data_IF_784346804172
#
_entry.id   IF_784346804172
#
_cell.length_a   1.000
_cell.length_b   1.000
_cell.length_c   1.000
_cell.angle_alpha   90.00
_cell.angle_beta   90.00
_cell.angle_gamma   90.00
#
_symmetry.space_group_name_H-M   'P 1'
#
loop_
_entity.id
_entity.type
_entity.pdbx_description
1 polymer ?
#
# COMPACT_ATOMS: atom_id res chain seq x y z
N UNK A 1 25.42 -15.56 3.18
CA UNK A 1 26.27 -16.07 2.81
C UNK A 1 27.46 -15.94 3.72
N UNK A 2 27.93 -16.81 3.48
CA UNK A 2 29.65 -17.63 4.36
C UNK A 2 30.33 -16.47 4.33
N UNK A 3 30.91 -15.87 5.04
CA UNK A 3 32.50 -15.35 4.81
C UNK A 3 33.45 -15.96 3.66
N UNK A 4 33.72 -17.25 3.17
CA UNK A 4 34.11 -17.77 2.31
C UNK A 4 33.42 -17.42 0.48
N UNK A 5 31.89 -17.23 0.37
CA UNK A 5 31.36 -16.57 -0.69
C UNK A 5 32.21 -15.11 -0.33
N UNK A 6 31.85 -14.43 0.10
CA UNK A 6 32.14 -13.02 0.36
C UNK A 6 33.86 -12.64 -0.02
N UNK A 7 34.38 -14.00 0.40
CA UNK A 7 36.04 -13.85 0.01
C UNK A 7 36.15 -14.41 -1.17
N UNK A 8 35.60 -15.19 -2.16
CA UNK A 8 35.77 -15.67 -3.25
C UNK A 8 34.93 -14.53 -3.84
N UNK A 9 33.93 -13.97 -3.85
CA UNK A 9 33.24 -13.06 -4.49
C UNK A 9 34.51 -12.09 -4.66
N UNK A 10 34.70 -11.29 -3.33
CA UNK A 10 35.87 -10.34 -3.92
C UNK A 10 37.27 -10.15 -4.04
N UNK A 11 37.82 -11.99 -4.08
CA UNK A 11 38.88 -12.23 -5.40
C UNK A 11 38.71 -12.47 -6.96
N UNK A 12 37.18 -12.54 -7.13
CA UNK A 12 36.90 -11.99 -8.30
C UNK A 12 36.80 -10.55 -8.99
N UNK A 13 35.96 -9.83 -8.21
CA UNK A 13 36.35 -8.24 -8.35
C UNK A 13 37.45 -8.02 -8.02
N UNK A 14 38.60 -8.53 -7.64
CA UNK A 14 39.95 -7.46 -7.74
C UNK A 14 40.37 -7.03 -5.90
N UNK A 15 39.19 -7.60 -5.31
CA UNK A 15 39.25 -6.62 -3.67
C UNK A 15 39.61 -7.50 -2.73
N UNK A 16 40.69 -8.77 -3.28
CA UNK A 16 40.62 -9.97 -2.19
C UNK A 16 41.83 -9.10 -0.67
N UNK A 17 41.99 -8.60 -0.56
CA UNK A 17 43.45 -7.59 0.08
C UNK A 17 42.72 -6.74 1.52
N UNK A 18 41.71 -5.87 0.70
CA UNK A 18 40.97 -4.81 0.99
C UNK A 18 39.62 -5.71 1.81
N UNK A 19 39.09 -6.39 1.52
CA UNK A 19 38.02 -7.14 1.99
C UNK A 19 38.70 -8.42 3.30
N UNK A 20 39.84 -8.55 3.21
CA UNK A 20 40.77 -9.75 4.02
C UNK A 20 40.97 -8.58 5.61
N UNK A 21 41.34 -7.47 5.49
CA UNK A 21 41.32 -6.35 6.51
C UNK A 21 40.01 -6.22 6.93
N UNK A 22 39.26 -5.84 6.18
CA UNK A 22 37.51 -5.30 6.49
C UNK A 22 37.21 -6.27 7.27
N UNK A 23 37.36 -7.75 7.08
CA UNK A 23 36.61 -8.77 7.43
C UNK A 23 37.28 -9.21 8.95
N UNK A 24 38.45 -8.91 9.41
CA UNK A 24 39.46 -9.06 10.79
C UNK A 24 37.97 -8.90 11.72
N UNK A 25 38.11 -7.99 11.42
CA UNK A 25 37.23 -6.57 12.62
C UNK A 25 35.68 -6.74 12.31
N UNK A 26 34.93 -7.49 11.55
CA UNK A 26 33.64 -7.64 11.12
C UNK A 26 32.88 -8.82 11.97
N UNK A 27 31.85 -8.31 13.03
CA UNK A 27 31.29 -9.02 13.33
C UNK A 27 30.00 -9.31 12.74
N UNK A 28 29.77 -10.59 12.42
CA UNK A 28 28.80 -11.76 11.83
C UNK A 28 27.68 -11.78 12.45
N UNK A 29 26.89 -10.55 12.85
CA UNK A 29 25.78 -10.05 13.40
C UNK A 29 24.47 -9.69 12.51
N UNK A 30 23.40 -9.96 12.65
CA UNK A 30 22.31 -9.66 12.33
C UNK A 30 22.12 -8.29 11.78
N UNK A 31 21.94 -7.48 11.25
CA UNK A 31 22.19 -6.02 10.79
C UNK A 31 23.63 -5.17 10.38
N UNK A 32 24.07 -6.10 10.87
CA UNK A 32 26.08 -5.22 10.51
C UNK A 32 26.16 -5.81 9.55
N UNK A 33 26.62 -4.28 9.01
CA UNK A 33 26.90 -4.00 7.44
C UNK A 33 28.48 -3.23 7.66
N UNK A 34 29.33 -3.81 6.66
CA UNK A 34 30.26 -3.32 5.95
C UNK A 34 30.85 -2.80 4.81
N UNK A 35 30.76 -1.83 4.46
CA UNK A 35 31.22 -1.25 3.14
C UNK A 35 32.59 -1.21 2.65
N UNK A 36 33.00 -2.26 1.56
CA UNK A 36 34.44 -1.93 1.21
C UNK A 36 34.40 -1.28 -0.40
N UNK A 37 35.97 -0.61 0.14
CA UNK A 37 35.91 0.06 -1.51
C UNK A 37 37.03 -0.97 -2.34
N UNK A 38 36.50 -0.86 -3.40
CA UNK A 38 37.35 -2.27 -4.34
C UNK A 38 38.23 -1.41 -5.80
N UNK A 39 39.12 -1.99 -6.24
CA UNK A 39 39.40 -1.49 -7.43
C UNK A 39 39.49 -2.08 -8.62
N UNK A 40 38.35 -2.12 -8.80
CA UNK A 40 37.67 -2.50 -10.09
C UNK A 40 36.20 -1.93 -10.86
N UNK A 41 35.66 -2.46 -11.80
CA UNK A 41 34.18 -2.14 -12.11
C UNK A 41 33.22 -2.10 -11.18
N UNK A 42 33.32 -2.66 -10.07
CA UNK A 42 32.42 -2.73 -9.19
C UNK A 42 33.25 -1.60 -8.14
N UNK A 43 32.88 -0.63 -7.90
CA UNK A 43 33.73 0.19 -6.96
C UNK A 43 33.47 -0.45 -5.51
N UNK A 44 32.68 -0.74 -5.08
CA UNK A 44 32.19 -1.52 -3.33
C UNK A 44 30.93 -2.51 -3.67
N UNK A 45 31.89 -2.74 -2.26
CA UNK A 45 31.08 -4.15 -1.61
C UNK A 45 30.31 -4.53 -0.66
N UNK A 46 29.35 -4.05 -0.61
CA UNK A 46 28.15 -3.83 0.75
C UNK A 46 28.23 -5.58 1.66
N UNK A 47 28.77 -5.92 2.57
CA UNK A 47 28.72 -7.11 3.20
C UNK A 47 27.69 -7.15 4.26
N UNK A 48 26.68 -7.88 4.65
CA UNK A 48 25.87 -7.78 5.35
C UNK A 48 25.95 -9.13 6.40
N UNK A 49 26.15 -9.37 7.66
CA UNK A 49 26.44 -9.90 8.46
C UNK A 49 24.74 -10.64 8.74
N UNK A 50 24.54 -11.64 9.51
CA UNK A 50 23.68 -12.37 9.57
C UNK A 50 23.27 -13.40 8.67
N UNK A 51 22.26 -14.42 9.35
CA UNK A 51 22.22 -16.21 8.98
C UNK A 51 20.90 -16.26 9.17
N UNK A 52 20.17 -16.48 7.64
CA UNK A 52 19.15 -16.85 7.38
C UNK A 52 18.81 -18.33 8.18
N UNK A 53 18.59 -17.92 9.48
CA UNK A 53 18.29 -19.18 10.54
C UNK A 53 16.99 -19.74 10.18
N UNK A 54 15.91 -18.98 9.86
CA UNK A 54 14.54 -19.57 9.39
C UNK A 54 14.57 -19.35 7.82
N UNK A 55 13.60 -20.18 7.18
CA UNK A 55 13.26 -19.89 6.07
C UNK A 55 12.29 -19.19 5.86
N UNK A 56 11.63 -18.39 6.51
CA UNK A 56 10.57 -17.35 6.61
C UNK A 56 11.11 -16.06 5.69
N UNK A 57 10.14 -15.22 5.21
CA UNK A 57 10.14 -13.90 4.80
C UNK A 57 10.29 -13.28 5.70
N UNK A 58 10.26 -12.85 7.02
CA UNK A 58 10.19 -12.30 7.67
C UNK A 58 11.52 -11.71 8.03
N UNK A 59 12.26 -12.86 8.41
CA UNK A 59 13.94 -13.12 8.91
C UNK A 59 14.82 -12.62 7.40
N UNK A 60 14.41 -12.76 6.36
CA UNK A 60 14.60 -12.11 5.12
C UNK A 60 14.66 -10.40 5.10
N UNK A 61 13.09 -9.81 5.49
CA UNK A 61 12.76 -8.35 5.21
C UNK A 61 13.72 -7.55 6.79
N UNK A 62 14.31 -8.22 7.88
CA UNK A 62 14.85 -8.32 8.54
C UNK A 62 16.44 -7.87 8.18
N UNK A 63 16.73 -8.66 7.51
CA UNK A 63 18.17 -8.93 7.30
C UNK A 63 18.28 -7.79 5.81
N UNK A 64 17.36 -7.60 4.77
CA UNK A 64 17.35 -7.05 3.23
C UNK A 64 16.87 -5.13 3.86
N UNK A 65 16.06 -5.55 4.67
CA UNK A 65 15.85 -3.41 5.44
C UNK A 65 16.18 -2.63 5.78
N UNK A 66 17.51 -3.10 6.60
CA UNK A 66 19.06 -2.33 7.06
C UNK A 66 19.63 -1.94 5.80
N UNK A 67 20.08 -3.01 4.94
CA UNK A 67 21.03 -3.05 3.69
C UNK A 67 19.83 -1.97 2.57
N UNK A 68 18.42 -2.03 2.70
CA UNK A 68 17.67 -0.78 1.82
C UNK A 68 18.20 0.66 1.96
N UNK A 69 17.54 0.84 3.00
CA UNK A 69 18.19 1.81 4.06
C UNK A 69 19.76 2.56 3.92
N UNK A 70 20.65 1.88 3.75
CA UNK A 70 22.00 2.21 3.77
C UNK A 70 22.28 2.40 2.63
N UNK A 71 22.01 1.88 1.36
CA UNK A 71 21.99 1.96 -0.10
C UNK A 71 21.37 3.32 -0.27
N UNK A 72 20.19 3.17 0.22
CA UNK A 72 19.72 4.85 0.00
C UNK A 72 20.15 6.10 0.13
N UNK A 73 20.58 6.16 1.36
CA UNK A 73 21.80 6.94 1.74
C UNK A 73 23.14 7.26 1.39
N UNK A 74 23.70 5.85 0.83
CA UNK A 74 24.71 6.36 0.06
C UNK A 74 24.85 7.23 -1.10
N UNK A 75 26.01 8.02 -1.67
CA UNK A 75 25.98 8.29 -3.13
C UNK A 75 26.52 7.63 -4.22
N UNK A 76 25.66 6.90 -4.41
CA UNK A 76 25.73 6.16 -5.26
C UNK A 76 24.38 5.43 -6.41
N UNK A 77 25.01 5.70 -7.79
CA UNK A 77 23.59 5.40 -8.43
C UNK A 77 22.86 4.43 -9.44
N UNK A 78 23.63 3.13 -8.65
CA UNK A 78 23.28 1.74 -9.24
C UNK A 78 23.33 0.53 -7.90
N UNK A 79 22.95 -0.18 -7.90
CA UNK A 79 23.22 -1.39 -6.62
C UNK A 79 22.87 -2.65 -7.62
N UNK A 80 23.72 -3.49 -7.34
CA UNK A 80 23.60 -5.06 -7.33
C UNK A 80 23.45 -5.93 -6.25
N UNK A 81 22.50 -6.46 -5.94
CA UNK A 81 21.74 -7.30 -5.02
C UNK A 81 22.50 -9.03 -5.63
N UNK A 82 23.13 -9.59 -4.98
CA UNK A 82 23.61 -10.91 -5.30
C UNK A 82 22.28 -11.79 -4.97
N UNK A 83 21.54 -12.13 -5.75
CA UNK A 83 20.30 -13.52 -5.33
C UNK A 83 20.80 -14.43 -4.80
N UNK A 84 21.67 -15.38 -5.24
CA UNK A 84 22.36 -16.59 -4.30
C UNK A 84 22.79 -16.52 -3.31
N UNK A 85 22.85 -15.12 -2.28
CA UNK A 85 23.22 -14.61 -1.29
C UNK A 85 21.74 -15.39 -0.21
N UNK A 86 20.87 -15.38 -1.18
CA UNK A 86 19.57 -15.23 -0.33
C UNK A 86 18.61 -16.53 -0.42
N UNK A 87 19.11 -17.25 -1.40
CA UNK A 87 18.17 -18.74 -1.87
C UNK A 87 18.44 -19.93 -0.36
N UNK A 88 17.72 -20.02 0.02
CA UNK A 88 16.96 -20.95 0.31
C UNK A 88 16.49 -22.67 0.54
N UNK A 89 15.78 -23.17 0.99
CA UNK A 89 15.34 -24.52 0.56
C UNK A 89 13.70 -23.98 0.28
N UNK A 90 13.64 -23.02 1.33
CA UNK A 90 11.90 -22.73 1.28
C UNK A 90 11.30 -21.42 0.95
N UNK A 91 12.44 -20.77 0.62
CA UNK A 91 12.02 -19.05 -0.06
C UNK A 91 12.25 -19.22 -1.41
N UNK A 92 11.13 -19.27 -1.89
CA UNK A 92 11.62 -19.12 -4.08
C UNK A 92 12.09 -17.85 -4.71
N UNK A 93 12.47 -17.35 -5.45
CA UNK A 93 12.99 -16.51 -6.19
C UNK A 93 12.23 -14.82 -6.47
N UNK A 94 10.74 -15.86 -6.61
CA UNK A 94 9.39 -14.52 -6.37
C UNK A 94 9.69 -13.62 -5.61
N UNK A 95 9.79 -14.48 -4.24
CA UNK A 95 9.53 -13.93 -2.61
C UNK A 95 11.05 -12.65 -2.08
N UNK A 96 11.95 -13.62 -2.66
CA UNK A 96 12.83 -12.71 -2.35
C UNK A 96 12.98 -11.68 -3.20
N UNK A 97 12.83 -11.56 -4.47
CA UNK A 97 12.54 -10.24 -5.19
C UNK A 97 11.43 -9.21 -4.80
N UNK A 98 10.29 -9.70 -4.37
CA UNK A 98 9.24 -8.88 -3.55
C UNK A 98 9.85 -8.44 -2.50
N UNK A 99 10.50 -9.47 -1.53
CA UNK A 99 11.34 -8.41 -0.39
C UNK A 99 12.09 -7.08 -0.71
N UNK A 100 13.13 -7.85 -1.53
CA UNK A 100 14.23 -6.70 -2.02
C UNK A 100 13.67 -5.40 -2.39
N UNK A 101 12.72 -5.43 -3.32
CA UNK A 101 11.56 -4.05 -3.91
C UNK A 101 11.21 -3.70 -3.09
N UNK A 102 10.20 -4.50 -1.98
CA UNK A 102 9.60 -3.64 -1.09
C UNK A 102 11.06 -2.99 -0.58
N UNK A 103 11.95 -3.53 0.22
CA UNK A 103 12.59 -2.68 1.36
C UNK A 103 13.03 -1.62 0.55
N UNK A 104 13.67 -1.58 -0.88
CA UNK A 104 14.39 -0.71 -1.64
C UNK A 104 12.93 0.26 -1.56
N UNK A 105 12.08 -0.06 -1.74
CA UNK A 105 10.90 1.40 -2.69
C UNK A 105 10.00 2.03 -0.91
N UNK A 106 9.93 1.25 -0.44
CA UNK A 106 9.56 1.65 1.02
C UNK A 106 10.58 2.75 1.67
N UNK A 107 12.01 2.40 1.90
CA UNK A 107 13.07 3.02 2.14
C UNK A 107 12.76 4.43 1.20
N UNK A 108 12.90 4.26 -0.38
CA UNK A 108 13.28 5.86 -0.85
C UNK A 108 11.83 6.05 -1.09
N UNK A 109 10.68 6.10 -0.35
CA UNK A 109 9.46 6.83 -0.11
C UNK A 109 9.68 8.39 0.27
N UNK A 110 9.46 9.17 -0.05
CA UNK A 110 9.44 10.16 0.54
C UNK A 110 7.93 10.92 -0.23
N UNK A 111 7.33 11.69 1.03
CA UNK A 111 6.42 12.59 0.59
C UNK A 111 6.68 13.87 0.87
N UNK A 112 6.76 15.10 0.22
CA UNK A 112 7.10 16.41 0.02
C UNK A 112 6.67 17.18 -0.26
N UNK A 113 5.34 16.97 -0.98
CA UNK A 113 4.11 17.35 -2.18
C UNK A 113 4.05 19.31 -0.71
N UNK A 114 3.67 19.52 0.05
CA UNK A 114 3.32 20.22 0.93
C UNK A 114 4.82 21.44 1.84
N UNK A 115 5.89 20.28 1.64
CA UNK A 115 7.21 21.31 2.18
C UNK A 115 7.51 22.26 1.40
N UNK A 116 7.59 23.72 2.17
CA UNK A 116 8.31 24.34 1.29
C UNK A 116 9.54 24.47 0.93
N UNK A 117 10.15 23.17 1.37
CA UNK A 117 11.55 22.72 0.61
C UNK A 117 11.79 21.67 0.45
N UNK A 118 11.97 20.87 -0.57
CA UNK A 118 12.11 19.53 -0.95
C UNK A 118 12.71 18.62 0.19
N UNK A 119 12.57 17.83 0.49
CA UNK A 119 13.99 16.60 1.10
C UNK A 119 14.68 16.35 0.10
N UNK A 120 15.97 16.43 0.42
CA UNK A 120 17.08 16.05 -0.55
C UNK A 120 17.03 14.47 -1.50
N UNK A 121 17.17 14.32 -2.53
CA UNK A 121 16.65 13.46 -3.49
C UNK A 121 17.76 12.29 -3.21
N UNK A 122 17.87 11.24 -2.95
CA UNK A 122 18.84 10.10 -3.03
C UNK A 122 18.99 9.47 -4.13
N UNK A 123 20.60 9.29 -4.15
CA UNK A 123 21.08 9.40 -6.07
C UNK A 123 20.94 8.16 -6.30
N UNK A 124 20.08 6.84 -6.03
CA UNK A 124 20.73 5.50 -6.40
C UNK A 124 19.01 5.91 -7.27
N UNK A 125 19.10 5.45 -8.35
CA UNK A 125 18.02 5.23 -9.56
C UNK A 125 18.21 3.60 -9.62
N UNK A 126 18.67 2.97 -9.78
CA UNK A 126 18.32 1.45 -10.14
C UNK A 126 19.53 0.42 -9.13
N UNK A 127 18.03 -0.50 -9.26
CA UNK A 127 18.55 -2.03 -8.33
C UNK A 127 18.51 -3.06 -9.58
N UNK A 128 19.57 -3.43 -9.85
CA UNK A 128 19.98 -5.01 -10.50
C UNK A 128 19.69 -6.05 -9.56
N UNK A 129 19.69 -7.25 -10.11
CA UNK A 129 19.37 -8.58 -9.35
C UNK A 129 20.03 -9.58 -10.22
N UNK A 130 21.08 -9.91 -9.56
CA UNK A 130 21.97 -11.17 -10.34
C UNK A 130 21.50 -12.69 -9.82
N UNK A 131 21.48 -13.39 -10.44
CA UNK A 131 20.90 -14.79 -10.86
C UNK A 131 21.43 -15.59 -11.57
N UNK A 132 21.33 -16.78 -11.44
CA UNK A 132 21.88 -17.83 -12.13
C UNK A 132 21.08 -17.46 -13.98
N UNK A 133 21.77 -17.50 -14.90
CA UNK A 133 20.94 -17.52 -16.17
C UNK A 133 19.63 -18.35 -16.42
N UNK A 134 19.65 -19.51 -15.81
CA UNK A 134 18.60 -20.06 -15.83
C UNK A 134 17.58 -19.97 -15.21
N UNK A 135 17.21 -18.86 -14.52
CA UNK A 135 16.20 -18.26 -13.79
C UNK A 135 15.70 -16.78 -14.06
N UNK A 136 16.20 -16.54 -15.33
CA UNK A 136 15.96 -15.15 -15.66
C UNK A 136 14.82 -14.82 -16.05
N UNK A 137 14.00 -16.13 -16.76
CA UNK A 137 12.76 -15.64 -17.52
C UNK A 137 11.25 -15.57 -16.30
N UNK A 138 11.76 -16.48 -14.73
CA UNK A 138 11.22 -16.76 -13.78
C UNK A 138 10.95 -14.92 -12.82
N UNK A 139 12.53 -14.80 -12.68
CA UNK A 139 12.52 -13.51 -11.94
C UNK A 139 12.08 -11.90 -13.09
N UNK A 140 12.02 -12.00 -14.00
CA UNK A 140 11.59 -11.10 -14.90
C UNK A 140 9.66 -11.01 -14.87
N UNK A 141 9.36 -12.27 -14.11
CA UNK A 141 7.91 -12.23 -14.22
C UNK A 141 8.00 -11.38 -12.29
N UNK A 142 8.25 -12.27 -11.70
CA UNK A 142 8.77 -11.33 -10.52
C UNK A 142 9.02 -10.33 -9.84
N UNK A 143 10.11 -9.58 -10.94
CA UNK A 143 10.27 -8.26 -11.07
C UNK A 143 8.99 -7.24 -11.47
N UNK A 144 8.24 -7.91 -12.66
CA UNK A 144 7.01 -7.05 -12.95
C UNK A 144 6.17 -6.92 -11.79
N UNK A 145 5.63 -7.89 -10.88
CA UNK A 145 4.82 -7.72 -10.20
C UNK A 145 5.01 -7.35 -8.77
N UNK A 146 6.60 -7.03 -8.75
CA UNK A 146 6.99 -5.80 -7.59
C UNK A 146 7.10 -4.64 -7.95
N UNK A 147 7.02 -4.47 -9.62
CA UNK A 147 6.82 -3.03 -9.82
C UNK A 147 5.51 -2.65 -9.74
N UNK A 148 4.62 -3.18 -10.00
CA UNK A 148 3.44 -3.38 -10.16
C UNK A 148 2.54 -3.13 -8.45
N UNK A 149 3.42 -4.11 -7.88
CA UNK A 149 2.88 -3.75 -5.99
C UNK A 149 3.86 -2.26 -5.47
N UNK A 150 4.67 -2.04 -6.57
CA UNK A 150 5.08 -0.80 -5.99
C UNK A 150 4.43 0.67 -6.40
N UNK A 151 3.98 0.87 -7.21
CA UNK A 151 3.16 1.42 -8.03
C UNK A 151 1.72 1.30 -7.52
N UNK A 152 1.23 0.47 -6.79
CA UNK A 152 0.08 0.05 -5.83
C UNK A 152 -0.04 1.03 -4.67
N UNK A 153 1.62 0.67 -3.84
CA UNK A 153 1.86 0.80 -2.35
C UNK A 153 1.95 2.47 -2.44
N UNK A 154 2.78 2.53 -3.41
CA UNK A 154 3.14 4.54 -3.79
C UNK A 154 1.87 5.18 -3.92
N UNK A 155 0.67 4.88 -4.68
CA UNK A 155 -0.44 5.53 -4.46
C UNK A 155 -1.78 5.22 -3.57
N UNK A 156 -1.13 4.37 -2.80
CA UNK A 156 -1.80 4.46 -1.75
C UNK A 156 -1.36 5.21 -0.11
N UNK A 157 -0.25 5.20 -0.33
CA UNK A 157 0.88 6.09 0.29
C UNK A 157 0.65 7.89 0.69
N UNK A 158 0.49 7.72 -1.24
CA UNK A 158 0.43 9.49 -1.42
C UNK A 158 -0.96 10.16 -0.99
N UNK A 159 -2.04 8.69 -1.71
CA UNK A 159 -3.66 9.28 -0.69
C UNK A 159 -3.85 9.78 0.85
N UNK A 160 -2.73 8.44 1.43
CA UNK A 160 -3.30 8.48 2.92
C UNK A 160 -2.51 9.67 3.35
N UNK A 161 -0.70 10.17 2.92
CA UNK A 161 -0.27 11.19 3.37
C UNK A 161 -1.26 12.76 2.78
N UNK A 162 -1.62 12.53 1.95
CA UNK A 162 -2.88 13.90 1.15
C UNK A 162 -3.33 14.74 2.84
N UNK A 163 -3.34 15.50 3.13
CA UNK A 163 -4.15 16.57 3.71
C UNK A 163 -5.55 16.38 3.58
N UNK A 164 -5.97 16.83 4.49
CA UNK A 164 -7.79 16.63 4.36
C UNK A 164 -8.31 17.55 3.25
N UNK A 165 -7.72 18.86 3.63
CA UNK A 165 -8.12 20.22 2.98
C UNK A 165 -8.05 19.50 1.10
N UNK A 166 -7.30 19.04 0.95
CA UNK A 166 -6.94 18.52 -0.49
C UNK A 166 -7.42 17.28 -0.75
N UNK A 167 -7.35 16.26 0.19
CA UNK A 167 -7.87 14.74 -0.48
C UNK A 167 -9.22 14.82 0.36
N UNK A 168 -10.14 15.26 0.06
CA UNK A 168 -11.76 15.37 0.45
C UNK A 168 -12.02 13.92 -0.63
N UNK A 169 -13.65 13.88 -1.17
CA UNK A 169 -14.36 12.92 -1.89
C UNK A 169 -14.14 13.18 -3.03
N UNK A 170 -14.13 14.09 -3.63
CA UNK A 170 -13.83 14.36 -4.95
C UNK A 170 -12.30 14.24 -5.67
N UNK A 171 -11.88 14.68 -4.58
CA UNK A 171 -10.12 14.14 -4.39
C UNK A 171 -10.04 12.96 -4.81
N UNK A 172 -10.55 11.97 -4.14
CA UNK A 172 -10.23 10.16 -4.52
C UNK A 172 -11.01 10.05 -5.82
N UNK A 173 -12.22 10.72 -6.07
CA UNK A 173 -12.95 10.54 -7.28
C UNK A 173 -11.69 10.59 -8.44
N UNK A 174 -11.29 12.21 -8.50
CA UNK A 174 -10.50 12.29 -9.30
C UNK A 174 -9.04 11.68 -9.82
N UNK A 175 -8.65 11.30 -8.81
CA UNK A 175 -7.36 10.33 -8.40
C UNK A 175 -7.75 8.88 -9.00
N UNK A 176 -9.10 8.29 -8.92
CA UNK A 176 -10.15 7.00 -9.27
C UNK A 176 -10.00 7.14 -10.71
N UNK A 177 -10.19 8.31 -11.24
CA UNK A 177 -10.50 8.23 -12.84
C UNK A 177 -9.22 8.46 -13.72
N UNK A 178 -7.69 8.99 -12.63
CA UNK A 178 -6.66 8.67 -13.70
C UNK A 178 -6.59 6.97 -13.94
N UNK A 179 -7.05 6.13 -13.21
CA UNK A 179 -6.79 4.48 -13.31
C UNK A 179 -7.77 4.25 -14.86
N UNK A 180 -8.48 5.36 -15.02
CA UNK A 180 -9.33 5.17 -16.25
C UNK A 180 -8.67 5.26 -17.52
N UNK A 181 -7.56 5.38 -17.76
CA UNK A 181 -6.61 5.64 -18.53
C UNK A 181 -5.96 4.52 -19.19
N UNK A 182 -6.38 3.69 -18.08
CA UNK A 182 -5.25 2.40 -18.38
C UNK A 182 -6.30 1.30 -19.08
N UNK A 183 -5.77 0.42 -19.74
CA UNK A 183 -6.72 -0.49 -20.22
C UNK A 183 -7.07 -1.16 -19.76
N UNK A 184 -8.84 -1.66 -20.01
CA UNK A 184 -9.54 -2.25 -19.67
C UNK A 184 -9.97 -1.63 -18.20
N UNK A 185 -9.72 -0.46 -18.09
CA UNK A 185 -10.45 -0.04 -16.58
C UNK A 185 -11.34 1.58 -16.76
N UNK A 186 -12.58 0.90 -16.27
CA UNK A 186 -13.44 2.22 -16.17
C UNK A 186 -14.06 2.67 -14.84
N UNK A 187 -14.19 4.03 -14.89
CA UNK A 187 -14.95 4.72 -13.38
C UNK A 187 -16.10 5.35 -13.79
N UNK A 188 -16.77 5.11 -12.62
CA UNK A 188 -18.50 5.86 -12.46
C UNK A 188 -18.32 6.21 -11.35
N UNK A 189 -19.20 7.20 -10.89
CA UNK A 189 -19.38 7.60 -9.39
C UNK A 189 -20.68 7.86 -9.22
N UNK A 190 -21.93 7.35 -8.46
CA UNK A 190 -22.44 8.23 -7.79
C UNK A 190 -22.14 9.47 -6.97
N UNK A 191 -23.56 10.75 -7.32
CA UNK A 191 -23.09 11.61 -6.38
C UNK A 191 -24.36 11.84 -5.19
N UNK A 192 -24.92 12.33 -4.46
CA UNK A 192 -25.44 12.53 -3.26
C UNK A 192 -26.89 12.18 -4.02
N UNK A 193 -27.14 12.89 -5.01
CA UNK A 193 -28.83 12.68 -5.81
C UNK A 193 -29.26 11.70 -6.28
N UNK A 194 -27.85 11.23 -6.54
CA UNK A 194 -27.92 9.87 -7.17
C UNK A 194 -28.32 8.31 -5.89
N UNK A 195 -27.42 8.57 -5.01
CA UNK A 195 -27.29 8.04 -4.14
C UNK A 195 -29.09 8.22 -3.49
N UNK A 196 -29.23 8.86 -3.35
CA UNK A 196 -30.83 9.50 -2.49
C UNK A 196 -31.93 8.50 -3.59
N UNK A 197 -31.93 8.56 -4.62
CA UNK A 197 -32.32 7.91 -5.62
C UNK A 197 -32.35 6.14 -5.31
N UNK A 198 -30.98 5.92 -4.84
CA UNK A 198 -31.08 4.43 -5.04
C UNK A 198 -31.22 4.04 -3.81
N UNK A 199 -31.92 5.61 -2.43
CA UNK A 199 -32.42 4.93 -1.05
C UNK A 199 -30.99 4.25 -0.13
N UNK A 200 -30.33 4.94 -0.83
CA UNK A 200 -28.54 4.82 0.25
C UNK A 200 -28.08 5.66 1.04
N UNK A 201 -29.42 5.63 2.14
CA UNK A 201 -29.93 6.41 3.54
C UNK A 201 -28.86 6.54 4.49
N UNK A 202 -27.94 5.13 4.56
CA UNK A 202 -27.21 5.21 5.63
C UNK A 202 -25.73 6.00 5.23
N UNK A 203 -25.39 5.63 3.87
CA UNK A 203 -24.62 6.65 3.45
C UNK A 203 -24.35 8.44 3.82
N UNK A 204 -25.74 8.87 3.36
CA UNK A 204 -25.96 9.72 3.07
C UNK A 204 -26.11 10.91 4.43
N UNK A 205 -26.41 10.17 5.94
CA UNK A 205 -26.73 10.27 6.70
C UNK A 205 -24.64 10.56 7.38
N UNK A 206 -24.60 9.97 6.76
CA UNK A 206 -22.64 10.63 7.12
C UNK A 206 -21.94 12.16 6.34
N UNK A 207 -22.75 11.76 5.09
CA UNK A 207 -22.06 13.00 4.14
C UNK A 207 -22.89 14.49 4.68
N UNK A 208 -24.06 14.10 4.95
CA UNK A 208 -25.03 14.73 5.14
C UNK A 208 -24.49 16.29 5.93
N UNK A 209 -23.62 16.52 6.72
CA UNK A 209 -23.09 17.35 7.75
C UNK A 209 -21.71 17.89 7.27
N UNK A 210 -21.47 17.56 5.76
CA UNK A 210 -20.35 18.26 5.21
C UNK A 210 -20.51 19.17 4.42
N UNK A 211 -19.77 20.41 3.85
CA UNK A 211 -20.15 21.09 2.46
C UNK A 211 -18.95 20.26 1.28
N UNK A 212 -18.16 18.99 1.57
CA UNK A 212 -18.18 18.51 0.88
C UNK A 212 -18.85 16.94 0.52
N UNK A 213 -19.36 16.97 -1.03
CA UNK A 213 -20.57 16.12 -1.08
C UNK A 213 -19.35 14.89 -1.08
N UNK A 214 -20.65 13.91 -0.64
CA UNK A 214 -20.25 11.83 -0.51
C UNK A 214 -20.22 11.54 -1.70
N UNK A 215 -19.05 10.63 -2.19
CA UNK A 215 -19.19 9.90 -3.60
C UNK A 215 -19.11 8.62 -3.38
N UNK A 216 -20.44 7.55 -3.84
CA UNK A 216 -19.77 6.04 -4.17
C UNK A 216 -19.26 6.01 -5.70
N UNK A 217 -17.40 5.70 -5.33
CA UNK A 217 -16.83 5.60 -6.91
C UNK A 217 -16.61 4.38 -6.89
N UNK A 218 -16.77 3.81 -8.08
CA UNK A 218 -17.18 2.20 -8.67
C UNK A 218 -15.65 1.91 -9.87
N UNK A 219 -14.72 1.80 -9.79
CA UNK A 219 -13.21 1.27 -10.49
C UNK A 219 -13.70 -0.14 -11.23
N UNK A 220 -13.64 -0.28 -12.09
CA UNK A 220 -13.89 -1.86 -12.94
C UNK A 220 -12.36 -2.00 -13.60
N UNK A 221 -11.83 -3.27 -13.67
CA UNK A 221 -11.51 -3.63 -14.11
C UNK A 221 -11.38 -4.68 -14.98
N UNK A 222 -11.59 -4.97 -16.32
CA UNK A 222 -11.68 -6.26 -17.04
C UNK A 222 -10.60 -7.09 -17.44
N UNK A 223 -9.89 -7.74 -16.38
CA UNK A 223 -8.47 -8.81 -16.85
C UNK A 223 -8.95 -9.67 -17.27
N UNK A 224 -9.91 -10.24 -17.02
CA UNK A 224 -10.36 -11.70 -17.78
C UNK A 224 -11.43 -11.24 -18.74
N UNK A 225 -12.49 -12.77 -19.35
CA UNK A 225 -13.30 -12.76 -20.22
C UNK A 225 -14.74 -11.89 -18.63
N UNK A 226 -15.85 -11.42 -19.85
CA UNK A 226 -16.95 -10.50 -19.13
C UNK A 226 -17.89 -11.46 -18.16
N UNK A 227 -17.73 -13.19 -18.70
CA UNK A 227 -18.71 -13.97 -18.00
C UNK A 227 -18.13 -14.28 -16.62
N UNK A 228 -16.96 -14.37 -16.45
CA UNK A 228 -16.22 -14.43 -14.95
C UNK A 228 -16.65 -13.51 -13.87
N UNK A 229 -17.27 -14.16 -12.82
CA UNK A 229 -17.87 -13.20 -11.83
C UNK A 229 -16.57 -12.24 -11.04
N UNK A 230 -16.94 -11.02 -11.16
CA UNK A 230 -15.76 -10.14 -10.53
C UNK A 230 -15.42 -10.68 -8.69
N UNK A 231 -14.29 -10.13 -8.90
CA UNK A 231 -13.56 -10.03 -6.97
C UNK A 231 -14.33 -8.84 -6.79
N UNK A 232 -14.62 -8.56 -5.73
CA UNK A 232 -14.77 -6.82 -5.44
C UNK A 232 -13.98 -6.39 -3.91
N UNK A 233 -13.51 -5.50 -4.32
CA UNK A 233 -12.71 -5.27 -2.77
C UNK A 233 -13.69 -3.02 -2.67
N UNK A 234 -13.91 -3.47 -1.06
CA UNK A 234 -14.68 -2.21 -1.14
C UNK A 234 -13.43 -1.48 0.15
N UNK A 235 -13.38 -0.34 0.11
CA UNK A 235 -12.92 0.68 0.97
C UNK A 235 -13.59 1.89 1.32
N UNK A 236 -13.31 2.08 3.13
CA UNK A 236 -13.82 2.86 3.83
C UNK A 236 -12.92 4.23 3.22
N UNK A 237 -13.91 5.36 2.81
CA UNK A 237 -13.53 6.34 2.51
C UNK A 237 -13.54 7.69 3.04
N UNK A 238 -13.92 7.83 4.75
CA UNK A 238 -14.27 8.87 5.50
C UNK A 238 -12.75 10.03 5.03
N UNK A 239 -12.82 11.15 4.66
CA UNK A 239 -11.73 11.53 4.08
C UNK A 239 -11.06 12.32 5.25
N UNK A 240 -12.10 12.90 5.91
CA UNK A 240 -12.26 13.47 7.65
C UNK A 240 -12.98 13.20 8.18
N UNK A 241 -12.61 12.50 9.76
CA UNK A 241 -13.59 12.47 10.66
C UNK A 241 -13.72 12.52 12.40
N UNK A 242 -14.50 14.23 12.03
CA UNK A 242 -14.33 14.24 13.80
C UNK A 242 -15.14 13.83 14.44
N UNK A 243 -16.27 12.66 14.09
CA UNK A 243 -17.17 12.14 15.28
C UNK A 243 -18.75 12.65 15.09
N UNK A 244 -18.58 13.56 13.93
CA UNK A 244 -20.22 14.21 13.83
C UNK A 244 -20.66 14.91 14.83
N UNK A 245 -21.95 15.06 15.19
CA UNK A 245 -22.24 15.30 16.19
C UNK A 245 -22.03 14.55 17.77
N UNK A 246 -21.05 13.31 17.47
CA UNK A 246 -20.26 12.61 18.52
C UNK A 246 -19.58 12.63 18.55
N UNK A 247 -18.90 14.27 19.10
CA UNK A 247 -17.59 14.80 18.59
C UNK A 247 -16.64 13.94 19.37
N UNK A 248 -15.31 13.56 18.33
CA UNK A 248 -14.23 13.27 19.33
C UNK A 248 -13.73 14.22 20.15
N UNK A 249 -12.78 13.81 20.81
CA UNK A 249 -11.61 14.78 22.10
C UNK A 249 -11.08 14.87 20.98
N UNK A 250 -10.55 16.70 20.96
CA UNK A 250 -9.42 17.26 20.03
C UNK A 250 -7.90 16.61 20.09
N UNK A 251 -7.20 15.97 21.12
CA UNK A 251 -6.01 15.26 20.98
C UNK A 251 -5.89 14.37 19.71
N UNK A 252 -5.21 13.92 18.87
CA UNK A 252 -5.06 13.29 17.45
C UNK A 252 -6.41 13.30 16.72
N UNK A 253 -6.99 14.26 16.38
CA UNK A 253 -8.33 14.72 15.55
C UNK A 253 -7.93 14.37 13.92
N UNK A 254 -6.49 15.73 14.19
CA UNK A 254 -5.51 15.71 13.19
C UNK A 254 -5.52 13.91 12.11
N UNK A 255 -4.98 13.07 13.07
CA UNK A 255 -4.95 11.66 12.48
C UNK A 255 -5.84 11.16 11.53
N UNK A 256 -7.45 11.83 11.56
CA UNK A 256 -8.56 11.27 11.43
C UNK A 256 -8.16 11.96 10.12
N UNK A 257 -6.92 12.26 9.09
CA UNK A 257 -6.65 12.57 7.71
C UNK A 257 -6.79 10.97 7.60
N UNK A 258 -6.38 9.80 7.99
CA UNK A 258 -6.12 8.64 7.61
C UNK A 258 -7.08 7.59 7.69
N UNK A 259 -8.36 8.20 7.83
CA UNK A 259 -9.41 7.56 8.01
C UNK A 259 -10.00 6.71 6.80
N UNK A 260 -9.15 7.34 5.64
CA UNK A 260 -9.56 7.07 4.20
C UNK A 260 -8.62 5.76 3.64
N UNK A 261 -8.02 5.47 4.46
CA UNK A 261 -6.97 4.44 3.97
C UNK A 261 -7.61 3.12 3.80
N UNK A 262 -8.70 2.72 3.80
CA UNK A 262 -8.92 1.76 2.98
C UNK A 262 -9.23 2.28 1.88
N UNK A 263 -9.48 2.98 1.64
CA UNK A 263 -9.70 3.07 0.21
C UNK A 263 -8.43 3.95 -0.79
N UNK A 264 -7.88 4.09 -0.02
CA UNK A 264 -6.35 4.11 -0.13
C UNK A 264 -5.71 2.97 -0.47
N UNK A 265 -6.11 2.05 0.30
CA UNK A 265 -5.73 0.76 -0.28
C UNK A 265 -6.06 0.19 -1.22
N UNK A 266 -7.30 0.00 -1.07
CA UNK A 266 -8.44 -0.70 -2.22
C UNK A 266 -8.27 -0.05 -4.13
N UNK A 267 -7.74 1.11 -3.72
CA UNK A 267 -7.07 1.78 -4.90
C UNK A 267 -6.16 1.45 -5.33
N UNK A 268 -5.17 1.68 -4.53
CA UNK A 268 -3.55 1.04 -4.78
C UNK A 268 -3.75 -0.50 -5.35
N UNK A 269 -4.50 -1.14 -4.46
CA UNK A 269 -4.51 -2.88 -5.01
C UNK A 269 -5.09 -2.99 -6.05
N UNK A 270 -6.05 -1.82 -6.90
CA UNK A 270 -6.51 -1.83 -7.89
C UNK A 270 -5.42 -1.30 -8.82
N UNK A 271 -4.53 -0.57 -8.71
CA UNK A 271 -3.13 0.05 -9.61
C UNK A 271 -2.68 -1.44 -9.70
N UNK A 272 -1.85 -2.14 -8.68
CA UNK A 272 -0.80 -3.03 -8.74
C UNK A 272 -2.21 -4.15 -9.56
N UNK A 273 -3.15 -4.63 -9.63
CA UNK A 273 -3.27 -5.83 -9.87
C UNK A 273 -3.30 -4.74 -11.46
N UNK A 274 -3.95 -3.94 -12.08
CA UNK A 274 -3.82 -3.21 -13.31
C UNK A 274 -2.61 -3.45 -14.38
N UNK A 275 -1.73 -3.07 -13.14
CA UNK A 275 -0.04 -3.02 -13.46
C UNK A 275 0.66 -4.72 -13.88
N UNK A 276 -0.07 -5.39 -12.91
CA UNK A 276 0.45 -6.79 -12.78
C UNK A 276 0.14 -7.70 -14.14
N UNK A 277 -0.95 -6.63 -14.73
CA UNK A 277 -1.86 -7.65 -16.19
C UNK A 277 -3.02 -8.71 -15.23
N UNK A 278 -3.50 -8.58 -14.33
CA UNK A 278 -3.86 -10.02 -13.33
C UNK A 278 -4.92 -10.49 -14.34
N UNK A 279 -5.12 -11.51 -14.39
CA UNK A 279 -6.25 -12.62 -15.05
C UNK A 279 -7.95 -12.68 -14.81
N UNK A 280 -7.96 -11.43 -13.68
CA UNK A 280 -9.32 -11.32 -13.01
C UNK A 280 -10.08 -10.10 -13.67
N UNK A 281 -11.32 -10.36 -13.07
CA UNK A 281 -12.18 -9.05 -13.13
C UNK A 281 -12.40 -8.30 -11.64
N UNK A 282 -11.78 -7.64 -11.92
CA UNK A 282 -12.02 -7.09 -10.13
C UNK A 282 -12.97 -5.65 -10.23
N UNK A 283 -13.74 -5.43 -9.37
CA UNK A 283 -14.39 -4.15 -9.10
C UNK A 283 -14.37 -3.24 -7.87
N UNK A 284 -13.76 -2.23 -7.48
CA UNK A 284 -13.32 -1.55 -6.62
C UNK A 284 -14.49 -0.54 -6.70
N UNK A 285 -15.22 -0.73 -4.72
CA UNK A 285 -15.90 0.25 -4.75
C UNK A 285 -15.68 0.98 -3.36
N UNK A 286 -15.41 2.61 -3.45
CA UNK A 286 -14.88 3.14 -2.67
C UNK A 286 -16.28 3.96 -1.63
N UNK A 287 -16.27 4.65 -0.94
CA UNK A 287 -17.47 4.85 0.02
C UNK A 287 -16.67 6.13 0.85
N UNK A 288 -16.48 7.24 -0.14
CA UNK A 288 -16.25 8.55 0.35
C UNK A 288 -16.80 9.90 0.43
N UNK A 289 -16.50 9.73 1.60
CA UNK A 289 -17.81 10.94 2.94
C UNK A 289 -16.55 11.71 3.52
N UNK A 290 -17.43 12.70 4.12
CA UNK A 290 -16.56 12.99 5.63
C UNK A 290 -17.64 13.39 6.55
N UNK A 291 -16.85 13.08 7.73
CA UNK A 291 -18.17 13.19 8.54
C UNK A 291 -17.79 14.94 9.64
N UNK A 292 -18.93 15.62 9.53
CA UNK A 292 -18.19 16.69 10.00
C UNK A 292 -19.71 17.03 11.01
N UNK A 293 -19.57 17.82 12.04
CA UNK A 293 -21.02 18.76 12.71
C UNK A 293 -21.44 19.45 12.21
N UNK A 294 -22.60 19.78 11.60
CA UNK A 294 -23.21 20.65 11.36
C UNK A 294 -24.72 21.05 11.26
N UNK A 295 -25.28 21.88 11.20
CA UNK A 295 -26.91 22.23 11.42
C UNK A 295 -27.19 21.10 11.07
N UNK A 296 -26.60 20.58 9.83
CA UNK A 296 -27.00 19.36 8.91
C UNK A 296 -27.23 18.22 9.09
N UNK A 297 -26.32 17.77 10.42
CA UNK A 297 -25.71 16.54 10.57
C UNK A 297 -26.84 15.61 11.09
N UNK A 298 -26.30 14.12 10.80
CA UNK A 298 -27.19 13.53 11.96
C UNK A 298 -26.86 13.46 13.13
N UNK A 299 -28.01 13.20 14.09
CA UNK A 299 -28.17 13.42 15.26
C UNK A 299 -28.46 11.97 16.11
N UNK A 300 -27.50 11.53 17.01
CA UNK A 300 -27.94 10.18 18.13
C UNK A 300 -29.43 10.06 17.86
N UNK A 301 -29.61 8.81 17.97
CA UNK A 301 -31.56 8.77 17.62
C UNK A 301 -32.44 9.00 15.99
N UNK A 302 -31.59 9.57 15.49
CA UNK A 302 -32.04 9.65 13.91
C UNK A 302 -32.03 8.35 13.24
N UNK A 303 -32.96 7.47 12.57
CA UNK A 303 -33.45 6.30 11.91
C UNK A 303 -33.72 6.97 10.39
N UNK A 304 -32.58 6.14 9.93
CA UNK A 304 -32.60 6.08 8.42
C UNK A 304 -32.50 4.40 7.79
N UNK A 305 -33.06 4.55 6.56
CA UNK A 305 -33.03 3.54 5.22
C UNK A 305 -32.08 3.31 4.78
N UNK A 306 -31.40 2.03 4.91
CA UNK A 306 -30.01 1.75 3.87
C UNK A 306 -30.91 1.09 2.81
N UNK A 307 -29.59 1.35 1.62
CA UNK A 307 -29.73 0.35 0.06
C UNK A 307 -30.58 -0.98 0.17
N UNK A 308 -29.98 -1.74 1.02
CA UNK A 308 -30.85 -2.82 1.42
C UNK A 308 -32.32 -2.97 2.23
N UNK A 309 -32.67 -1.53 2.34
CA UNK A 309 -34.11 -1.85 2.78
C UNK A 309 -34.51 -2.05 4.19
N UNK A 310 -33.19 -2.26 4.98
CA UNK A 310 -33.06 -2.04 6.33
C UNK A 310 -33.07 -0.81 6.97
N UNK A 311 -34.01 -0.90 8.16
CA UNK A 311 -33.90 0.96 9.07
C UNK A 311 -32.83 0.53 9.83
N UNK A 312 -31.94 2.18 10.27
CA UNK A 312 -31.05 1.65 11.04
C UNK A 312 -31.14 2.67 12.25
N UNK A 313 -31.39 2.50 13.31
CA UNK A 313 -31.36 3.45 14.21
C UNK A 313 -29.70 4.23 14.74
N UNK A 314 -29.14 5.56 14.70
CA UNK A 314 -28.13 6.08 14.92
C UNK A 314 -28.17 6.34 15.79
N UNK A 315 -27.46 5.68 16.76
CA UNK A 315 -27.26 5.89 18.34
C UNK A 315 -25.78 6.50 18.50
N UNK A 316 -24.56 6.43 17.79
CA UNK A 316 -23.14 7.23 17.64
C UNK A 316 -23.11 7.34 16.16
N UNK A 317 -22.64 9.03 16.21
CA UNK A 317 -22.44 9.06 14.90
C UNK A 317 -20.82 9.03 14.35
N UNK A 318 -19.86 8.78 15.65
CA UNK A 318 -18.44 8.43 15.07
C UNK A 318 -18.52 6.99 15.19
N UNK A 319 -19.53 6.46 14.65
CA UNK A 319 -19.66 4.95 14.07
C UNK A 319 -19.96 5.22 12.50
N UNK A 320 -19.85 5.88 11.96
CA UNK A 320 -19.95 6.16 10.47
C UNK A 320 -19.43 5.58 9.27
N UNK A 321 -18.20 4.86 9.85
CA UNK A 321 -17.95 3.81 8.96
C UNK A 321 -18.71 2.74 8.63
N UNK A 322 -19.17 1.69 9.31
CA UNK A 322 -20.52 1.16 9.17
C UNK A 322 -21.47 1.36 8.17
N UNK A 323 -21.76 2.80 8.47
CA UNK A 323 -22.87 3.45 7.84
C UNK A 323 -22.48 2.98 6.26
N UNK A 324 -21.29 4.00 5.79
CA UNK A 324 -20.85 4.24 4.31
C UNK A 324 -20.67 2.53 4.10
N UNK A 325 -20.51 1.85 4.69
CA UNK A 325 -19.94 0.26 4.31
C UNK A 325 -21.51 -0.41 4.13
N UNK A 326 -22.37 0.08 4.47
CA UNK A 326 -23.33 -0.77 4.47
C UNK A 326 -23.68 -0.75 3.47
N UNK A 327 -24.11 0.20 2.67
CA UNK A 327 -24.53 0.65 1.87
C UNK A 327 -23.76 0.17 0.74
N UNK A 328 -22.22 0.25 0.36
CA UNK A 328 -21.13 -0.21 -0.55
C UNK A 328 -21.42 -1.94 -0.51
N UNK A 329 -21.58 -2.11 0.78
CA UNK A 329 -21.79 -3.81 0.28
C UNK A 329 -23.14 -4.27 -0.22
N UNK A 330 -24.38 -3.63 0.50
CA UNK A 330 -25.46 -4.14 -0.26
C UNK A 330 -25.49 -3.47 -1.72
N UNK A 331 -24.55 -2.64 -2.19
CA UNK A 331 -24.82 -2.52 -3.52
C UNK A 331 -23.53 -3.15 -4.20
N UNK A 332 -22.78 -4.02 -4.03
CA UNK A 332 -21.45 -4.70 -4.17
C UNK A 332 -22.36 -6.06 -4.60
N UNK A 333 -23.34 -6.43 -3.54
CA UNK A 333 -23.97 -7.72 -4.15
C UNK A 333 -24.90 -8.19 -5.58
N UNK A 334 -25.17 -7.01 -5.74
CA UNK A 334 -25.91 -6.50 -7.32
C UNK A 334 -25.26 -6.94 -8.71
N UNK A 335 -23.47 -6.99 -8.34
CA UNK A 335 -22.56 -7.45 -9.67
C UNK A 335 -22.38 -8.96 -9.80
N UNK A 336 -22.72 -9.21 -8.52
CA UNK A 336 -23.20 -10.95 -8.41
C UNK A 336 -21.70 -11.49 -8.14
N UNK A 337 -20.48 -11.37 -7.00
CA UNK A 337 -19.33 -11.10 -6.99
C UNK A 337 -19.06 -12.81 -6.52
N UNK A 338 -17.89 -13.22 -7.09
CA UNK A 338 -17.40 -14.50 -6.33
C UNK A 338 -16.70 -14.30 -5.02
N UNK A 339 -16.43 -12.99 -4.49
CA UNK A 339 -15.93 -12.85 -3.46
C UNK A 339 -16.07 -11.10 -3.19
N UNK A 340 -16.72 -10.85 -1.78
CA UNK A 340 -16.36 -9.38 -1.50
C UNK A 340 -15.42 -9.50 -0.24
N UNK A 341 -14.01 -8.23 -0.58
CA UNK A 341 -13.10 -8.30 0.68
C UNK A 341 -13.30 -6.33 1.04
N UNK A 342 -13.61 -6.16 2.70
CA UNK A 342 -13.60 -4.60 2.77
C UNK A 342 -12.28 -4.54 3.66
N UNK A 343 -11.70 -3.61 3.23
CA UNK A 343 -11.04 -2.70 3.84
C UNK A 343 -11.23 -1.41 4.66
N UNK A 344 -10.99 -1.01 6.36
CA UNK A 344 -11.56 0.09 6.76
C UNK A 344 -10.81 0.01 8.27
N UNK A 345 -10.39 1.44 8.14
CA UNK A 345 -10.32 1.68 9.80
C UNK A 345 -10.77 2.06 10.86
N UNK A 346 -11.82 0.88 10.79
CA UNK A 346 -13.25 0.85 11.53
C UNK A 346 -13.61 1.25 13.27
N UNK A 347 -12.36 0.36 13.88
CA UNK A 347 -12.29 0.82 15.19
C UNK A 347 -11.25 0.16 15.88
N UNK A 348 -10.40 1.07 16.78
CA UNK A 348 -9.23 0.52 17.44
C UNK A 348 -9.53 -0.67 18.80
N UNK A 349 -11.03 -1.79 18.48
CA UNK A 349 -10.95 -3.05 19.32
C UNK A 349 -10.26 -3.60 18.13
N UNK A 350 -10.17 -3.49 17.12
CA UNK A 350 -9.01 -4.79 16.43
C UNK A 350 -7.65 -5.06 16.61
N UNK A 351 -7.00 -3.77 17.30
CA UNK A 351 -5.89 -3.66 18.04
C UNK A 351 -5.51 -4.40 19.20
N UNK A 352 -6.77 -4.55 19.85
CA UNK A 352 -7.12 -5.03 21.45
C UNK A 352 -6.98 -6.73 21.13
N UNK A 353 -8.10 -6.89 19.67
CA UNK A 353 -8.54 -8.66 19.31
C UNK A 353 -7.53 -9.55 19.04
N UNK A 354 -6.95 -8.54 17.83
CA UNK A 354 -5.73 -9.25 17.17
C UNK A 354 -4.51 -8.47 17.34
N UNK A 355 -4.44 -7.98 18.42
CA UNK A 355 -3.07 -7.22 18.10
C UNK A 355 -2.23 -7.05 16.87
N UNK A 356 -1.35 -6.67 16.89
CA UNK A 356 -0.30 -6.23 15.46
C UNK A 356 0.43 -7.40 14.76
N UNK A 357 -0.26 -8.56 14.80
CA UNK A 357 -0.22 -9.22 13.61
C UNK A 357 -0.74 -9.75 12.66
#
# INVERSE_FOLDING_TARGET
TSLQNARRLAKSLGGAKQLQNAIRDFIDKNGNSICVQLDGEIERLLIVGGALKSTDLDSLAKLVTPVASQLIKMPIKDAVFDLEAFKTKKVNWDQIVQVIAKAVTDNAYQYDKHKSKAADKYSLKQVRLHAPSVEIRKLSSAIRLANALDEGLKLAKDLGNEPPNVCNPNYLLKESRRLARKPNVSVKSFNETKMKELGMGAFLAVSKGSEAPGQMITIRYNGTKADRAPVILIGKGITFDTGGISLKPPPAMDEMKFDMCGAASVIGATMAAIEAKLKINLITIVAAAENMPSGRATRPGDVVKSYSGKTIEILNTDAEGRLVLCDAIAYAKSFKPKAIVDVATLTGACIVALGSH
#
